data_IF_885721527780
#
_entry.id   IF_885721527780
#
_cell.length_a   1.000
_cell.length_b   1.000
_cell.length_c   1.000
_cell.angle_alpha   90.00
_cell.angle_beta   90.00
_cell.angle_gamma   90.00
#
_symmetry.space_group_name_H-M   'P 1'
#
loop_
_entity.id
_entity.type
_entity.pdbx_description
1 polymer ?
#
# COMPACT_ATOMS: atom_id res chain seq x y z
N UNK A 1 54.58 -12.46 21.61
CA UNK A 1 54.13 -12.82 20.14
C UNK A 1 53.02 -14.06 20.69
N UNK A 2 53.67 -14.88 21.13
CA UNK A 2 53.29 -16.41 21.51
C UNK A 2 52.12 -16.32 22.53
N UNK A 3 51.75 -15.38 23.08
CA UNK A 3 50.74 -15.28 24.34
C UNK A 3 49.49 -14.44 23.47
N UNK A 4 49.79 -13.46 23.25
CA UNK A 4 48.37 -12.75 21.94
C UNK A 4 47.86 -13.93 21.12
N UNK A 5 48.68 -15.12 20.70
CA UNK A 5 47.70 -16.07 19.97
C UNK A 5 47.17 -17.02 20.59
N UNK A 6 47.72 -16.95 21.94
CA UNK A 6 46.78 -18.50 22.73
C UNK A 6 45.63 -17.36 23.34
N UNK A 7 45.62 -15.85 23.48
CA UNK A 7 44.43 -15.10 23.73
C UNK A 7 43.59 -14.80 22.96
N UNK A 8 44.12 -15.06 21.86
CA UNK A 8 43.11 -14.36 20.21
C UNK A 8 42.21 -16.28 19.93
N UNK A 9 42.72 -16.89 20.38
CA UNK A 9 41.74 -18.55 20.04
C UNK A 9 41.18 -18.90 21.34
N UNK A 10 41.85 -18.50 22.74
CA UNK A 10 40.46 -18.44 23.39
C UNK A 10 39.56 -17.74 22.86
N UNK A 11 39.46 -16.58 22.85
CA UNK A 11 38.12 -15.30 22.30
C UNK A 11 37.80 -15.83 21.00
N UNK A 12 38.15 -16.17 20.40
CA UNK A 12 37.73 -17.12 19.64
C UNK A 12 36.40 -18.66 19.28
N UNK A 13 37.03 -19.40 20.73
CA UNK A 13 36.39 -20.30 21.67
C UNK A 13 35.51 -20.07 21.83
N UNK A 14 35.42 -18.78 22.82
CA UNK A 14 34.09 -18.17 23.25
C UNK A 14 33.17 -17.64 22.10
N UNK A 15 33.13 -17.57 21.16
CA UNK A 15 32.63 -17.20 19.75
C UNK A 15 32.21 -18.86 19.46
N UNK A 16 31.50 -19.41 20.05
CA UNK A 16 30.86 -20.47 19.93
C UNK A 16 31.10 -20.90 18.50
N UNK A 17 32.00 -21.82 17.67
CA UNK A 17 31.80 -22.06 16.41
C UNK A 17 30.57 -22.45 15.92
N UNK A 18 30.41 -21.77 14.81
CA UNK A 18 28.98 -22.29 14.05
C UNK A 18 28.85 -23.42 13.59
N UNK A 19 28.44 -24.57 14.34
CA UNK A 19 28.80 -26.32 13.91
C UNK A 19 28.81 -25.74 12.79
N UNK A 20 29.48 -26.99 11.76
CA UNK A 20 29.29 -26.94 10.09
C UNK A 20 28.40 -28.16 10.68
N UNK A 21 27.42 -28.36 11.45
CA UNK A 21 26.82 -29.83 11.35
C UNK A 21 25.35 -29.11 12.45
N UNK A 22 24.22 -28.93 11.79
CA UNK A 22 23.08 -28.48 12.46
C UNK A 22 22.81 -29.90 13.79
N UNK A 23 22.39 -29.79 14.87
CA UNK A 23 22.24 -30.48 15.84
C UNK A 23 21.03 -31.66 15.71
N UNK A 24 21.35 -32.65 16.28
CA UNK A 24 20.67 -33.79 15.84
C UNK A 24 18.47 -33.45 17.18
N UNK A 25 17.67 -33.20 16.57
CA UNK A 25 16.77 -32.81 17.36
C UNK A 25 16.27 -34.03 17.59
N UNK A 26 16.44 -34.58 19.06
CA UNK A 26 15.29 -35.43 19.68
C UNK A 26 13.84 -34.44 19.60
N UNK A 27 13.11 -34.87 19.24
CA UNK A 27 11.86 -34.05 18.87
C UNK A 27 11.03 -35.06 20.05
N UNK A 28 10.85 -36.49 19.79
CA UNK A 28 10.37 -36.48 20.90
C UNK A 28 10.56 -36.42 22.54
N UNK A 29 12.01 -36.41 22.74
CA UNK A 29 12.27 -35.58 24.20
C UNK A 29 11.49 -34.15 24.17
N UNK A 30 11.55 -33.41 23.03
CA UNK A 30 11.42 -31.96 23.35
C UNK A 30 9.82 -32.09 23.52
N UNK A 31 8.98 -32.73 22.58
CA UNK A 31 7.61 -32.76 22.64
C UNK A 31 7.34 -33.67 24.02
N UNK A 32 7.75 -34.37 24.82
CA UNK A 32 7.49 -35.01 26.02
C UNK A 32 7.51 -34.25 26.74
N UNK A 33 8.91 -32.81 27.15
CA UNK A 33 8.67 -32.06 27.92
C UNK A 33 7.96 -31.54 27.24
N UNK A 34 7.49 -30.67 26.92
CA UNK A 34 6.31 -29.51 26.29
C UNK A 34 5.13 -30.05 26.78
N UNK A 35 4.88 -31.32 26.67
CA UNK A 35 3.83 -31.93 27.30
C UNK A 35 3.33 -31.56 28.49
N UNK A 36 4.91 -32.03 29.60
CA UNK A 36 4.79 -31.32 31.26
C UNK A 36 3.94 -30.86 31.61
N UNK A 37 4.11 -29.54 30.42
CA UNK A 37 3.33 -27.94 30.99
C UNK A 37 1.91 -27.99 31.19
N UNK A 38 1.40 -29.26 30.91
CA UNK A 38 -0.34 -29.78 30.96
C UNK A 38 -0.72 -28.53 30.49
N UNK A 39 -0.52 -27.78 29.25
CA UNK A 39 -1.77 -26.45 28.80
C UNK A 39 -2.19 -26.74 27.59
N UNK A 40 -3.35 -27.33 27.16
CA UNK A 40 -3.95 -27.47 26.02
C UNK A 40 -3.64 -26.57 24.90
N UNK A 41 -3.16 -25.12 25.16
CA UNK A 41 -3.00 -23.93 24.37
C UNK A 41 -1.47 -24.60 23.81
N UNK A 42 -0.34 -25.04 23.99
CA UNK A 42 0.66 -25.93 24.19
C UNK A 42 0.82 -26.76 23.12
N UNK A 43 -0.38 -27.93 23.57
CA UNK A 43 -0.32 -28.88 23.14
C UNK A 43 -1.07 -29.43 21.59
N UNK A 44 -1.96 -28.84 21.47
CA UNK A 44 -2.69 -28.28 19.96
C UNK A 44 -2.17 -28.47 18.78
N UNK A 45 -2.27 -29.37 17.94
CA UNK A 45 -1.75 -29.38 16.93
C UNK A 45 -0.44 -29.77 16.84
N UNK A 46 0.89 -29.72 18.37
CA UNK A 46 1.89 -29.64 18.63
C UNK A 46 2.86 -30.46 17.52
N UNK A 47 2.70 -31.58 17.01
CA UNK A 47 3.27 -32.67 15.93
C UNK A 47 3.48 -31.62 14.97
N UNK A 48 2.65 -31.20 14.07
CA UNK A 48 1.70 -30.45 12.61
C UNK A 48 2.67 -29.41 12.80
N UNK A 49 2.62 -28.49 13.88
CA UNK A 49 3.00 -27.13 14.06
C UNK A 49 4.26 -26.55 14.59
N UNK A 50 5.24 -27.60 15.10
CA UNK A 50 6.56 -27.53 15.85
C UNK A 50 7.46 -26.78 15.35
N UNK A 51 7.90 -26.76 13.69
CA UNK A 51 8.80 -26.39 13.01
C UNK A 51 8.08 -25.01 12.69
N UNK A 52 7.05 -24.77 12.59
CA UNK A 52 6.14 -23.56 11.80
C UNK A 52 6.51 -22.96 12.88
N UNK A 53 6.42 -22.88 14.06
CA UNK A 53 6.62 -21.98 15.16
C UNK A 53 7.92 -22.16 15.91
N UNK A 54 8.93 -22.62 15.42
CA UNK A 54 10.32 -22.56 16.26
C UNK A 54 11.26 -21.61 15.06
N UNK A 55 11.98 -21.29 15.76
CA UNK A 55 12.96 -20.25 15.20
C UNK A 55 14.60 -20.24 15.82
N UNK A 56 15.39 -20.25 15.09
CA UNK A 56 16.86 -20.77 15.58
C UNK A 56 17.78 -19.71 15.97
N UNK A 57 18.02 -19.35 17.14
CA UNK A 57 18.65 -18.68 17.55
C UNK A 57 20.08 -18.75 16.92
N UNK A 58 20.63 -19.48 17.17
CA UNK A 58 22.08 -20.35 16.79
C UNK A 58 21.59 -21.75 16.64
N UNK A 59 22.67 -22.63 16.49
CA UNK A 59 22.98 -24.04 16.20
C UNK A 59 22.46 -24.60 17.90
N UNK A 60 22.55 -24.30 18.70
CA UNK A 60 22.20 -24.68 20.05
C UNK A 60 20.82 -24.13 20.72
N UNK A 61 20.72 -23.10 20.61
CA UNK A 61 19.24 -22.14 21.03
C UNK A 61 18.29 -21.86 19.76
N UNK A 62 17.10 -22.34 20.18
CA UNK A 62 15.71 -22.15 19.55
C UNK A 62 14.53 -22.15 20.53
N UNK A 63 14.01 -21.19 20.11
CA UNK A 63 12.50 -20.51 20.53
C UNK A 63 11.56 -21.09 20.00
N UNK A 64 10.29 -21.55 20.72
CA UNK A 64 9.34 -21.98 19.90
C UNK A 64 7.77 -21.36 20.93
N UNK A 65 7.21 -20.52 19.97
CA UNK A 65 6.07 -19.89 20.07
C UNK A 65 4.79 -20.67 19.39
N UNK A 66 3.95 -21.39 20.52
CA UNK A 66 3.14 -22.60 20.00
C UNK A 66 2.03 -21.16 19.34
N UNK A 67 1.13 -21.56 17.76
CA UNK A 67 0.70 -20.69 17.22
C UNK A 67 -0.67 -19.95 17.79
N UNK A 68 -0.58 -18.89 17.78
CA UNK A 68 -1.74 -17.96 18.22
C UNK A 68 -1.78 -17.56 20.16
N UNK A 69 -0.50 -18.08 20.54
CA UNK A 69 0.10 -17.82 22.13
C UNK A 69 1.11 -17.14 22.30
N UNK A 70 1.10 -16.30 23.28
CA UNK A 70 2.43 -15.46 24.13
C UNK A 70 2.84 -16.81 24.70
N UNK A 71 3.14 -18.23 24.70
CA UNK A 71 4.14 -18.35 25.22
C UNK A 71 5.45 -18.61 24.37
N UNK A 72 6.49 -18.68 25.20
CA UNK A 72 7.86 -18.72 24.97
C UNK A 72 8.37 -19.51 25.51
N UNK A 73 8.90 -20.81 24.87
CA UNK A 73 9.70 -21.43 25.27
C UNK A 73 11.61 -20.95 24.29
N UNK A 74 12.38 -21.53 25.31
CA UNK A 74 13.64 -21.37 25.38
C UNK A 74 13.95 -22.85 25.28
N UNK A 75 14.39 -23.47 23.99
CA UNK A 75 15.42 -24.89 24.13
C UNK A 75 16.29 -24.62 23.60
N UNK A 76 17.23 -25.55 24.55
CA UNK A 76 18.61 -25.80 24.21
C UNK A 76 19.00 -26.97 23.83
N UNK A 77 19.54 -27.28 22.83
CA UNK A 77 20.07 -28.52 21.97
C UNK A 77 21.71 -28.62 22.53
N UNK A 78 22.48 -29.98 23.16
CA UNK A 78 22.97 -30.30 23.88
C UNK A 78 23.25 -31.52 24.00
N UNK A 79 24.02 -31.95 24.76
CA UNK A 79 24.18 -33.53 25.43
C UNK A 79 22.88 -33.96 25.54
N UNK A 80 22.30 -32.95 26.46
CA UNK A 80 20.90 -32.70 27.01
C UNK A 80 20.18 -31.96 26.67
N UNK A 81 18.66 -32.12 26.21
CA UNK A 81 17.80 -30.78 25.85
C UNK A 81 17.05 -30.37 26.87
N UNK A 82 17.04 -29.28 27.14
CA UNK A 82 16.27 -28.79 27.82
C UNK A 82 15.56 -27.71 27.55
N UNK A 83 14.42 -27.67 27.73
CA UNK A 83 13.10 -27.16 27.40
C UNK A 83 12.91 -25.85 28.94
N UNK A 84 12.78 -24.99 28.82
CA UNK A 84 12.14 -23.47 29.81
C UNK A 84 11.77 -22.61 28.75
N UNK A 85 10.12 -22.77 29.61
CA UNK A 85 9.17 -21.62 29.35
C UNK A 85 9.95 -20.09 30.21
N UNK A 86 10.16 -19.56 29.05
CA UNK A 86 10.39 -18.39 29.37
C UNK A 86 9.68 -16.80 29.63
N UNK A 87 8.73 -16.87 29.04
CA UNK A 87 7.38 -16.20 29.01
C UNK A 87 6.38 -16.11 30.49
N UNK A 88 5.81 -15.31 30.80
CA UNK A 88 4.71 -15.49 31.70
C UNK A 88 3.65 -15.64 31.64
N UNK A 89 3.07 -14.37 30.58
CA UNK A 89 1.77 -14.38 29.91
C UNK A 89 1.87 -15.44 28.89
N UNK A 90 0.58 -15.78 28.70
CA UNK A 90 -0.56 -16.78 28.17
C UNK A 90 -1.52 -16.61 27.32
N UNK A 91 -2.13 -15.48 27.10
CA UNK A 91 -2.94 -15.15 25.96
C UNK A 91 -2.82 -13.56 25.42
N UNK A 92 -2.61 -13.42 23.97
CA UNK A 92 -3.08 -11.85 23.20
C UNK A 92 -3.80 -12.19 22.83
N UNK A 93 -4.83 -12.30 22.08
CA UNK A 93 -5.50 -12.85 20.80
C UNK A 93 -4.86 -12.05 19.55
N UNK A 94 -5.34 -12.60 18.15
CA UNK A 94 -5.20 -12.46 17.23
C UNK A 94 -3.58 -12.64 16.64
N UNK A 95 -2.64 -13.94 17.35
CA UNK A 95 -1.44 -14.13 17.24
C UNK A 95 -1.45 -15.00 16.02
N UNK A 96 -2.23 -16.22 15.82
CA UNK A 96 -2.58 -16.99 14.72
C UNK A 96 -1.81 -16.62 13.53
N UNK A 97 -0.90 -17.39 12.80
CA UNK A 97 -0.45 -17.10 11.68
C UNK A 97 0.34 -15.76 11.23
N UNK A 98 1.42 -15.23 12.65
CA UNK A 98 1.74 -14.10 12.83
C UNK A 98 2.99 -14.65 12.07
N UNK A 99 4.17 -13.73 11.28
CA UNK A 99 5.91 -14.24 11.72
C UNK A 99 6.37 -13.68 12.51
N UNK A 100 6.61 -14.82 12.99
CA UNK A 100 8.29 -15.02 14.31
C UNK A 100 9.59 -15.22 14.01
N UNK A 101 10.40 -14.27 14.09
CA UNK A 101 11.80 -13.94 13.13
C UNK A 101 12.65 -13.51 14.38
N UNK A 102 14.32 -13.57 14.35
CA UNK A 102 15.19 -13.36 15.16
C UNK A 102 15.37 -11.91 14.21
N UNK A 103 16.00 -11.23 15.14
CA UNK A 103 16.94 -10.30 14.39
C UNK A 103 17.45 -9.46 15.84
N UNK A 104 18.77 -9.50 15.86
CA UNK A 104 19.84 -9.00 16.49
C UNK A 104 19.50 -9.86 18.09
N UNK A 105 19.57 -10.59 18.15
CA UNK A 105 19.84 -11.92 18.86
C UNK A 105 18.23 -11.85 19.92
N UNK A 106 16.86 -10.81 19.34
CA UNK A 106 16.01 -11.13 19.93
C UNK A 106 14.84 -11.64 19.08
N UNK A 107 13.47 -11.67 19.35
CA UNK A 107 12.48 -12.49 18.87
C UNK A 107 11.50 -11.89 19.45
N UNK A 108 10.80 -11.65 17.88
CA UNK A 108 9.79 -10.77 17.24
C UNK A 108 8.73 -11.64 16.16
N UNK A 109 7.03 -10.99 16.79
CA UNK A 109 6.18 -11.93 16.30
C UNK A 109 5.92 -10.92 15.67
N UNK A 110 5.27 -10.43 14.50
CA UNK A 110 4.99 -9.77 13.41
C UNK A 110 3.14 -10.10 13.07
N UNK A 111 2.41 -9.33 13.54
CA UNK A 111 1.29 -9.49 12.57
C UNK A 111 0.25 -10.72 13.31
N UNK A 112 -0.11 -11.22 12.58
CA UNK A 112 -1.58 -12.82 12.93
C UNK A 112 -2.81 -12.15 12.73
N UNK A 113 -3.54 -13.30 13.24
CA UNK A 113 -4.77 -13.51 13.07
C UNK A 113 -5.88 -14.31 13.90
N UNK A 114 -6.96 -13.89 14.70
CA UNK A 114 -7.87 -14.66 15.11
C UNK A 114 -9.23 -14.27 14.49
N UNK A 115 -9.99 -15.58 15.55
CA UNK A 115 -11.43 -15.98 14.93
C UNK A 115 -12.41 -14.30 14.18
N UNK A 116 -12.00 -13.27 15.19
CA UNK A 116 -12.87 -12.22 15.03
C UNK A 116 -12.28 -10.68 14.29
N UNK A 117 -10.69 -10.39 14.63
CA UNK A 117 -9.96 -9.37 14.33
C UNK A 117 -8.77 -10.29 13.84
N UNK A 118 -8.04 -9.13 13.11
CA UNK A 118 -6.51 -9.14 12.87
C UNK A 118 -5.86 -8.33 13.51
N UNK A 119 -4.20 -8.69 13.69
CA UNK A 119 -3.33 -7.73 14.18
C UNK A 119 -2.38 -7.33 13.17
N UNK A 120 -1.73 -6.03 13.54
CA UNK A 120 -1.20 -5.73 12.48
C UNK A 120 0.30 -4.93 13.12
N UNK A 121 0.06 -5.43 14.39
CA UNK A 121 1.62 -5.21 15.63
C UNK A 121 2.44 -5.71 15.23
N UNK A 122 3.64 -5.13 15.57
CA UNK A 122 4.99 -5.92 16.02
C UNK A 122 5.13 -5.87 17.77
N UNK A 123 5.50 -7.12 17.99
CA UNK A 123 5.67 -7.39 19.26
C UNK A 123 7.15 -8.18 19.48
N UNK A 124 8.12 -6.97 20.36
CA UNK A 124 9.25 -7.98 20.85
C UNK A 124 9.36 -8.65 22.23
N UNK A 125 9.81 -9.62 22.28
CA UNK A 125 9.76 -10.12 23.49
C UNK A 125 10.85 -9.97 24.66
N UNK A 126 10.41 -9.36 25.91
CA UNK A 126 11.30 -8.85 26.82
C UNK A 126 12.00 -9.65 27.95
N UNK A 127 12.96 -10.51 28.03
CA UNK A 127 13.56 -11.26 28.83
C UNK A 127 13.53 -11.05 30.14
N UNK A 128 14.02 -9.67 30.37
CA UNK A 128 13.83 -9.50 31.73
C UNK A 128 12.36 -9.51 32.29
N UNK A 129 11.53 -9.11 31.67
CA UNK A 129 9.88 -9.06 32.07
C UNK A 129 9.44 -10.45 31.97
N UNK A 130 9.62 -10.89 31.01
CA UNK A 130 9.33 -12.11 30.43
C UNK A 130 7.92 -12.48 29.80
N UNK A 131 7.71 -11.84 29.02
CA UNK A 131 6.66 -10.86 28.31
C UNK A 131 6.99 -9.68 26.83
N UNK A 132 5.88 -9.97 26.29
CA UNK A 132 6.01 -9.49 24.53
C UNK A 132 5.55 -7.89 25.24
N UNK A 133 6.42 -7.05 24.14
CA UNK A 133 5.82 -5.87 23.85
C UNK A 133 5.47 -5.23 22.81
N UNK A 134 4.18 -4.28 22.60
CA UNK A 134 4.34 -3.72 21.48
C UNK A 134 5.30 -2.64 21.48
N UNK A 135 6.05 -2.98 20.19
CA UNK A 135 6.62 -1.80 19.64
C UNK A 135 6.04 -1.08 19.06
N UNK A 136 6.40 0.50 19.03
CA UNK A 136 5.96 1.57 18.61
C UNK A 136 6.91 1.71 17.31
N UNK A 137 6.18 1.62 15.83
CA UNK A 137 6.60 1.98 14.70
C UNK A 137 6.27 3.29 14.07
N UNK A 138 7.28 4.62 13.51
CA UNK A 138 7.01 5.72 13.58
C UNK A 138 6.61 5.70 11.97
N UNK A 139 5.59 6.42 12.16
CA UNK A 139 4.80 6.80 10.19
C UNK A 139 4.19 5.53 10.00
N UNK A 140 3.89 4.57 11.05
CA UNK A 140 3.04 3.43 9.92
C UNK A 140 1.54 4.06 10.10
N UNK A 141 1.05 3.01 9.31
CA UNK A 141 -0.40 3.85 8.74
C UNK A 141 -1.50 3.61 9.78
N UNK A 142 -2.30 3.99 10.57
CA UNK A 142 -3.45 4.09 11.85
C UNK A 142 -4.57 3.12 11.37
N UNK A 143 -4.95 3.05 9.99
CA UNK A 143 -6.03 2.42 9.59
C UNK A 143 -5.30 0.70 9.11
N UNK A 144 -4.09 0.63 9.42
CA UNK A 144 -3.47 -0.85 8.59
C UNK A 144 -4.31 -2.28 9.77
N UNK A 145 -5.13 -2.44 9.19
CA UNK A 145 -5.87 -3.88 9.74
C UNK A 145 -5.49 -5.25 9.85
N UNK A 146 -4.57 -5.86 8.70
CA UNK A 146 -3.99 -6.81 8.44
C UNK A 146 -2.42 -7.04 7.71
N UNK A 147 -1.41 -7.26 8.65
CA UNK A 147 -0.41 -8.40 7.60
C UNK A 147 -0.53 -9.24 6.36
N UNK A 148 -0.41 -8.74 4.85
CA UNK A 148 -1.13 -9.92 4.20
C UNK A 148 0.30 -10.32 3.83
N UNK A 149 1.24 -9.94 4.20
CA UNK A 149 2.76 -10.55 3.69
C UNK A 149 4.01 -9.77 4.50
N UNK A 150 4.92 -10.49 5.07
CA UNK A 150 6.11 -9.77 5.50
C UNK A 150 7.46 -10.66 5.50
N UNK A 151 8.64 -10.27 5.76
CA UNK A 151 9.61 -11.00 5.66
C UNK A 151 10.88 -9.97 5.79
N UNK A 152 11.57 -10.34 6.70
CA UNK A 152 12.86 -10.04 6.50
C UNK A 152 14.22 -10.01 6.23
N UNK A 153 14.93 -8.88 5.73
CA UNK A 153 15.71 -9.01 4.73
C UNK A 153 16.95 -7.38 5.09
N UNK A 154 18.04 -7.45 5.09
CA UNK A 154 19.22 -6.51 5.39
C UNK A 154 18.85 -5.29 6.54
N UNK A 155 17.88 -5.46 7.63
CA UNK A 155 17.81 -5.05 8.84
C UNK A 155 16.23 -3.99 8.06
N UNK A 156 15.51 -4.51 7.05
CA UNK A 156 14.23 -3.82 6.90
C UNK A 156 13.11 -4.92 6.79
N UNK A 157 12.50 -4.77 7.24
CA UNK A 157 10.87 -5.55 7.56
C UNK A 157 10.27 -5.49 6.53
N UNK A 158 10.06 -5.97 4.86
CA UNK A 158 9.16 -5.51 3.51
C UNK A 158 7.72 -6.01 4.24
N UNK A 159 6.76 -5.19 4.05
CA UNK A 159 5.38 -5.65 4.21
C UNK A 159 4.20 -5.13 3.50
N UNK A 160 3.62 -5.86 3.17
CA UNK A 160 2.02 -5.70 2.53
C UNK A 160 1.20 -5.40 3.69
N UNK A 161 0.24 -4.72 3.84
CA UNK A 161 -0.77 -4.32 4.65
C UNK A 161 -2.10 -3.97 4.03
N UNK A 162 -2.81 -4.89 4.32
CA UNK A 162 -4.50 -4.25 3.91
C UNK A 162 -4.96 -3.06 5.25
N UNK A 163 -5.36 -1.84 4.51
CA UNK A 163 -5.93 -1.21 4.84
C UNK A 163 -7.86 -1.02 5.18
N UNK A 164 -7.89 -0.72 6.29
CA UNK A 164 -9.51 -0.83 6.46
C UNK A 164 -10.30 -1.85 6.08
N UNK A 165 -10.56 -2.97 7.45
CA UNK A 165 -10.68 -4.28 7.16
C UNK A 165 -11.75 -4.67 7.03
N UNK A 166 -13.39 -3.37 7.01
CA UNK A 166 -13.88 -3.58 7.09
C UNK A 166 -14.68 -2.95 5.52
N UNK A 167 -14.54 -3.61 4.58
CA UNK A 167 -14.90 -3.10 3.35
C UNK A 167 -16.27 -4.35 2.50
N UNK A 168 -17.47 -3.74 2.66
CA UNK A 168 -18.19 -4.56 1.84
C UNK A 168 -18.48 -4.84 0.56
N UNK A 169 -17.40 -3.96 0.06
CA UNK A 169 -16.66 -4.42 -1.59
C UNK A 169 -15.64 -5.45 -0.96
N UNK A 170 -16.02 -6.20 -2.53
CA UNK A 170 -14.28 -7.62 -2.37
C UNK A 170 -13.29 -6.93 -2.84
N UNK A 171 -12.94 -5.80 -2.85
CA UNK A 171 -11.44 -5.18 -3.11
C UNK A 171 -11.29 -4.56 -1.63
N UNK A 172 -9.49 -4.94 -1.26
CA UNK A 172 -9.44 -4.25 -0.52
C UNK A 172 -8.40 -3.30 -0.87
N UNK A 173 -7.76 -2.21 -0.12
CA UNK A 173 -6.61 -1.10 0.09
C UNK A 173 -5.48 -1.68 0.30
N UNK A 174 -4.30 -1.99 -0.33
CA UNK A 174 -3.38 -2.40 0.36
C UNK A 174 -2.47 -1.20 -0.02
N UNK A 175 -1.40 -1.44 1.16
CA UNK A 175 -0.29 -0.62 1.13
C UNK A 175 1.65 -1.36 0.97
N UNK A 176 2.13 -0.90 0.36
CA UNK A 176 3.39 -1.48 0.30
C UNK A 176 4.45 -1.09 0.91
N UNK A 177 5.22 -1.55 1.63
CA UNK A 177 6.46 -0.64 2.40
C UNK A 177 7.49 -1.44 3.30
N UNK A 178 8.36 -0.55 3.80
CA UNK A 178 9.75 -1.31 4.60
C UNK A 178 9.53 -0.64 5.95
N UNK A 179 9.37 -1.63 6.58
CA UNK A 179 9.84 -0.91 8.27
C UNK A 179 11.56 -1.35 8.57
N UNK A 180 12.00 -0.24 8.58
CA UNK A 180 13.88 0.00 9.63
C UNK A 180 14.06 -0.61 10.85
N UNK A 181 14.26 -2.01 10.89
CA UNK A 181 13.99 -2.17 12.41
C UNK A 181 15.33 -1.60 13.39
N UNK A 182 16.36 -0.90 12.68
CA UNK A 182 16.91 -0.05 13.62
C UNK A 182 16.36 1.42 14.13
N UNK A 183 15.65 1.91 13.50
CA UNK A 183 14.88 3.08 13.78
C UNK A 183 13.27 2.87 14.25
N UNK A 184 13.28 1.61 13.68
CA UNK A 184 11.54 1.71 13.87
C UNK A 184 10.91 2.88 13.07
N UNK A 185 11.01 2.90 12.20
CA UNK A 185 10.58 3.85 11.07
C UNK A 185 9.58 2.95 9.59
N UNK A 186 8.76 3.40 9.72
CA UNK A 186 7.96 2.50 8.49
C UNK A 186 8.07 4.02 6.89
N UNK A 187 8.41 3.28 6.12
CA UNK A 187 8.51 3.90 4.74
C UNK A 187 7.49 3.79 3.72
N UNK A 188 6.18 4.26 2.97
CA UNK A 188 5.59 3.96 1.93
C UNK A 188 6.29 3.93 0.88
N UNK A 189 6.17 2.63 0.02
CA UNK A 189 6.73 2.77 -1.50
C UNK A 189 5.36 3.15 -2.13
N UNK A 190 4.44 2.40 -1.88
CA UNK A 190 2.66 3.01 -2.15
C UNK A 190 1.88 1.67 -2.14
N UNK A 191 0.54 2.16 -2.62
CA UNK A 191 -0.53 1.78 -1.96
C UNK A 191 -1.50 1.32 -3.94
N UNK A 192 -2.28 0.30 -3.29
CA UNK A 192 -2.80 -0.41 -4.78
C UNK A 192 -4.09 -1.02 -4.07
N UNK A 193 -5.78 -0.82 -4.87
CA UNK A 193 -6.69 -1.71 -4.49
C UNK A 193 -6.81 -3.00 -5.53
N UNK A 194 -7.01 -3.91 -5.09
CA UNK A 194 -7.10 -5.29 -5.68
C UNK A 194 -7.99 -5.87 -5.11
N UNK A 195 -8.41 -7.34 -5.32
CA UNK A 195 -9.18 -8.44 -4.71
C UNK A 195 -8.16 -8.93 -4.29
N UNK A 196 -8.36 -9.98 -2.61
CA UNK A 196 -7.57 -10.43 -2.42
C UNK A 196 -7.69 -11.86 -2.95
N UNK A 197 -5.69 -12.17 -3.38
CA UNK A 197 -5.46 -13.19 -3.96
C UNK A 197 -4.28 -14.46 -2.90
N UNK A 198 -4.33 -15.37 -2.73
CA UNK A 198 -3.19 -15.97 -2.58
C UNK A 198 -2.07 -15.81 -2.89
N UNK A 199 -1.95 -15.26 -4.37
CA UNK A 199 -0.38 -14.49 -5.08
C UNK A 199 0.03 -13.41 -3.98
N UNK A 200 -0.28 -12.76 -3.38
CA UNK A 200 -0.06 -11.56 -2.81
C UNK A 200 0.39 -12.06 -1.32
N UNK A 201 0.28 -12.95 -0.93
CA UNK A 201 0.34 -13.44 0.63
C UNK A 201 1.93 -14.55 0.78
N UNK A 202 2.59 -14.06 1.97
CA UNK A 202 3.53 -14.74 2.15
C UNK A 202 4.18 -13.91 3.62
N UNK A 203 4.87 -15.28 4.36
CA UNK A 203 5.89 -14.72 5.48
C UNK A 203 4.64 -15.16 7.02
N UNK A 204 3.61 -15.48 6.97
CA UNK A 204 2.20 -15.09 7.85
C UNK A 204 2.28 -16.90 8.26
N UNK A 205 2.78 -17.92 7.36
CA UNK A 205 2.26 -19.65 7.90
C UNK A 205 3.31 -20.28 7.13
N UNK A 206 4.00 -21.47 7.50
CA UNK A 206 4.30 -22.27 6.96
C UNK A 206 5.75 -22.02 7.22
N UNK A 207 6.52 -21.04 7.21
CA UNK A 207 8.03 -21.09 7.63
C UNK A 207 8.41 -22.19 8.56
N UNK A 208 9.26 -22.66 7.69
CA UNK A 208 9.96 -24.02 8.78
C UNK A 208 11.82 -24.15 8.60
N UNK A 209 12.29 -22.77 8.22
CA UNK A 209 13.25 -22.58 8.35
C UNK A 209 13.69 -21.44 7.40
N UNK A 210 14.81 -20.81 7.99
CA UNK A 210 15.08 -19.35 7.52
C UNK A 210 16.51 -18.97 7.55
N UNK A 211 17.25 -18.31 6.46
CA UNK A 211 18.75 -17.52 6.61
C UNK A 211 18.83 -16.40 6.65
N UNK A 212 19.57 -15.90 6.04
CA UNK A 212 19.62 -13.91 6.14
C UNK A 212 19.20 -14.03 4.30
N UNK A 213 19.11 -15.09 3.58
CA UNK A 213 19.14 -14.52 2.03
C UNK A 213 17.37 -15.64 1.77
N UNK A 214 17.29 -17.00 2.33
CA UNK A 214 16.13 -17.57 1.64
C UNK A 214 15.21 -17.58 2.86
N UNK A 215 14.29 -18.29 2.48
CA UNK A 215 13.03 -18.62 3.80
C UNK A 215 12.37 -20.05 2.74
N UNK A 216 12.37 -21.05 3.66
CA UNK A 216 11.76 -22.64 3.11
C UNK A 216 10.85 -22.44 3.80
N UNK A 217 9.47 -23.20 3.38
CA UNK A 217 8.38 -23.20 3.65
C UNK A 217 7.44 -24.10 3.18
N UNK A 218 6.89 -24.79 4.20
CA UNK A 218 6.05 -25.82 3.18
C UNK A 218 4.45 -25.77 2.66
N UNK A 219 4.11 -26.38 1.56
CA UNK A 219 3.15 -25.40 0.58
C UNK A 219 2.68 -26.70 0.53
N UNK A 220 1.42 -27.01 1.48
CA UNK A 220 0.67 -27.84 2.38
C UNK A 220 -0.56 -28.08 1.01
N UNK A 221 -0.74 -29.35 0.49
CA UNK A 221 -1.25 -30.05 -0.08
C UNK A 221 -1.19 -31.21 0.33
N UNK A 222 -2.64 -31.67 1.45
CA UNK A 222 -2.52 -32.99 2.02
C UNK A 222 -1.93 -34.48 1.09
N UNK A 223 -1.29 -35.29 1.98
CA UNK A 223 -0.47 -36.61 1.47
C UNK A 223 0.86 -36.59 1.02
N UNK A 224 1.35 -34.92 0.87
CA UNK A 224 3.19 -34.85 0.47
C UNK A 224 3.43 -33.91 0.93
N UNK A 225 4.76 -33.52 1.61
CA UNK A 225 5.40 -32.46 2.40
C UNK A 225 6.20 -32.12 1.22
N UNK A 226 5.71 -30.86 0.24
CA UNK A 226 5.91 -30.19 -0.94
C UNK A 226 6.75 -28.81 -0.18
N UNK A 227 8.38 -28.64 -0.33
CA UNK A 227 9.12 -27.64 0.45
C UNK A 227 9.18 -26.45 -0.60
N UNK A 228 9.24 -25.25 -0.51
CA UNK A 228 9.22 -24.38 -1.35
C UNK A 228 10.44 -23.15 -0.92
N UNK A 229 11.44 -22.68 -1.87
CA UNK A 229 12.15 -21.86 -1.34
C UNK A 229 11.57 -20.26 -1.84
N UNK A 230 11.79 -19.53 -0.68
CA UNK A 230 11.66 -17.88 -1.23
C UNK A 230 12.54 -16.94 -0.61
N UNK A 231 13.25 -16.10 -1.91
CA UNK A 231 14.44 -15.24 -1.74
C UNK A 231 14.27 -14.10 -1.23
N UNK A 232 14.28 -14.07 -0.26
CA UNK A 232 13.98 -12.43 0.45
C UNK A 232 14.65 -10.75 -0.02
N UNK A 233 15.51 -11.66 -1.16
CA UNK A 233 16.50 -9.86 -1.79
C UNK A 233 15.26 -9.87 -2.76
N UNK A 234 14.79 -10.38 -3.49
CA UNK A 234 14.34 -10.33 -4.58
C UNK A 234 12.72 -10.58 -4.43
N UNK A 235 12.29 -10.85 -2.96
CA UNK A 235 11.19 -10.98 -2.50
C UNK A 235 10.12 -11.32 -3.76
N UNK A 236 10.89 -12.82 -3.92
CA UNK A 236 10.30 -14.07 -5.07
C UNK A 236 10.05 -15.22 -4.26
N UNK A 237 8.87 -16.23 -4.87
CA UNK A 237 8.98 -17.54 -4.87
C UNK A 237 9.96 -18.24 -5.53
N UNK A 238 10.56 -19.35 -5.50
CA UNK A 238 11.21 -20.27 -5.98
C UNK A 238 10.93 -21.63 -6.24
N UNK A 239 10.41 -21.62 -7.28
CA UNK A 239 10.51 -23.78 -7.85
C UNK A 239 11.62 -24.51 -8.13
N UNK A 240 11.73 -25.22 -7.28
CA UNK A 240 13.58 -25.99 -7.63
C UNK A 240 12.55 -27.49 -7.62
N UNK A 241 13.81 -28.20 -7.75
CA UNK A 241 13.56 -29.55 -7.89
C UNK A 241 14.81 -30.08 -6.99
N UNK A 242 15.34 -29.29 -5.99
CA UNK A 242 16.11 -29.70 -4.90
C UNK A 242 15.64 -30.08 -3.92
N UNK A 243 14.07 -29.85 -3.46
CA UNK A 243 13.57 -29.87 -2.16
C UNK A 243 12.89 -31.46 -2.84
N UNK A 244 12.58 -31.96 -3.74
CA UNK A 244 11.27 -32.70 -3.77
C UNK A 244 11.35 -34.39 -3.07
N UNK A 245 12.70 -34.77 -3.15
CA UNK A 245 13.54 -35.50 -2.48
C UNK A 245 13.50 -35.76 -0.83
N UNK A 246 13.43 -34.63 0.00
CA UNK A 246 13.50 -34.32 1.11
C UNK A 246 12.07 -34.84 1.67
N UNK A 247 12.56 -35.57 2.76
CA UNK A 247 11.46 -36.85 3.89
C UNK A 247 10.48 -35.33 4.53
N UNK A 248 9.05 -35.88 4.98
CA UNK A 248 8.63 -34.80 5.50
C UNK A 248 9.58 -34.82 6.89
N UNK A 249 9.98 -33.41 7.75
CA UNK A 249 9.70 -32.84 8.97
C UNK A 249 9.39 -33.81 10.19
N UNK A 250 10.27 -34.26 10.68
CA UNK A 250 9.55 -35.45 11.48
C UNK A 250 10.46 -35.56 12.80
N UNK A 251 11.50 -34.54 13.05
CA UNK A 251 12.41 -34.74 14.26
C UNK A 251 12.98 -35.71 13.99
N UNK A 252 13.54 -36.47 13.32
CA UNK A 252 14.62 -37.15 12.93
C UNK A 252 15.48 -36.37 11.67
N UNK A 253 14.28 -36.26 10.50
CA UNK A 253 14.69 -35.62 9.57
C UNK A 253 13.99 -33.58 9.98
N UNK A 254 15.06 -32.98 9.98
CA UNK A 254 14.97 -31.63 9.96
C UNK A 254 15.74 -30.75 8.87
N UNK A 255 15.78 -29.61 8.10
CA UNK A 255 15.93 -28.83 7.48
C UNK A 255 16.40 -27.76 8.26
N UNK A 256 17.73 -27.38 8.27
CA UNK A 256 18.24 -26.32 8.35
C UNK A 256 18.98 -25.64 7.08
N UNK A 257 18.64 -23.94 7.29
CA UNK A 257 19.46 -23.10 5.81
C UNK A 257 20.44 -22.38 6.66
N UNK A 258 21.69 -22.35 6.09
CA UNK A 258 22.54 -21.44 6.68
C UNK A 258 23.01 -20.89 5.16
N UNK A 259 22.71 -19.26 4.87
CA UNK A 259 23.04 -18.63 3.56
C UNK A 259 22.11 -19.37 2.37
N UNK A 260 23.36 -19.78 1.65
CA UNK A 260 22.37 -20.79 0.34
C UNK A 260 22.33 -22.27 0.35
N UNK A 261 22.98 -22.51 1.46
CA UNK A 261 23.10 -24.04 1.83
C UNK A 261 21.86 -24.73 2.76
N UNK A 262 21.30 -25.22 2.29
CA UNK A 262 20.56 -26.00 3.04
C UNK A 262 20.91 -27.05 3.62
N UNK A 263 20.76 -27.56 4.89
CA UNK A 263 21.45 -29.18 5.17
C UNK A 263 19.80 -29.93 5.23
N UNK A 264 20.07 -30.97 5.54
CA UNK A 264 18.66 -31.40 5.41
C UNK A 264 19.40 -33.20 6.00
N UNK A 265 18.26 -34.35 6.70
CA UNK A 265 18.51 -35.71 6.94
C UNK A 265 17.99 -36.52 6.08
N UNK A 266 18.49 -37.11 5.55
CA UNK A 266 18.02 -38.25 4.38
C UNK A 266 17.30 -39.53 4.94
N UNK A 267 16.27 -40.02 4.37
CA UNK A 267 15.56 -41.36 5.37
C UNK A 267 16.60 -42.18 5.78
N UNK A 268 17.81 -42.35 5.30
CA UNK A 268 19.03 -42.86 6.20
C UNK A 268 19.67 -42.42 7.49
N UNK A 269 18.64 -41.54 7.65
CA UNK A 269 19.52 -40.64 8.88
C UNK A 269 20.61 -39.74 9.25
N UNK A 270 21.53 -39.56 7.94
CA UNK A 270 22.50 -39.00 7.28
C UNK A 270 22.73 -37.45 7.22
N UNK A 271 23.67 -37.12 7.78
CA UNK A 271 23.64 -35.59 7.14
C UNK A 271 23.86 -35.01 5.76
N UNK A 272 22.96 -34.49 5.16
CA UNK A 272 23.15 -34.02 3.40
C UNK A 272 23.26 -32.61 3.60
N UNK A 273 23.78 -32.35 2.21
CA UNK A 273 23.18 -30.42 1.91
C UNK A 273 23.64 -30.51 0.45
N UNK A 274 22.55 -29.45 0.47
CA UNK A 274 22.35 -29.11 -0.95
C UNK A 274 22.25 -27.37 -1.43
N UNK A 275 22.97 -26.94 -2.02
CA UNK A 275 23.14 -25.59 -2.79
C UNK A 275 22.37 -25.00 -3.60
N UNK A 276 21.60 -24.17 -2.45
CA UNK A 276 20.44 -23.23 -3.76
C UNK A 276 21.27 -22.22 -4.57
N UNK A 277 21.22 -22.93 -5.51
CA UNK A 277 21.57 -22.07 -6.63
C UNK A 277 21.14 -21.76 -8.47
N UNK A 278 21.46 -21.07 -8.91
CA UNK A 278 20.11 -20.60 -10.45
C UNK A 278 19.78 -21.37 -11.20
N UNK A 279 20.50 -22.58 -11.52
CA UNK A 279 20.85 -23.33 -12.37
C UNK A 279 19.52 -24.50 -11.64
N UNK A 280 19.31 -24.42 -10.42
CA UNK A 280 18.59 -25.68 -9.88
C UNK A 280 17.01 -25.07 -9.70
N UNK A 281 16.57 -24.06 -10.40
CA UNK A 281 15.55 -23.35 -10.27
C UNK A 281 15.16 -22.94 -11.67
N UNK A 282 13.78 -23.73 -11.93
CA UNK A 282 13.66 -23.85 -13.15
C UNK A 282 12.30 -22.62 -13.40
N UNK A 283 11.75 -22.47 -11.85
CA UNK A 283 10.55 -21.07 -12.17
C UNK A 283 10.58 -20.21 -10.62
N UNK A 284 10.15 -19.27 -11.18
CA UNK A 284 10.22 -18.15 -10.00
C UNK A 284 8.52 -17.20 -10.00
N UNK A 285 8.26 -16.97 -9.15
CA UNK A 285 7.18 -16.06 -9.27
C UNK A 285 7.57 -14.47 -8.28
N UNK A 286 7.83 -13.37 -9.02
CA UNK A 286 8.16 -12.65 -8.41
C UNK A 286 7.19 -11.51 -7.70
N UNK A 287 6.96 -11.82 -6.25
CA UNK A 287 5.71 -11.49 -5.66
C UNK A 287 5.82 -9.98 -5.19
N UNK A 288 7.66 -9.68 -5.15
CA UNK A 288 7.72 -7.72 -4.99
C UNK A 288 7.22 -6.99 -6.24
N UNK A 289 7.36 -7.74 -7.48
CA UNK A 289 7.63 -6.83 -8.55
C UNK A 289 6.09 -6.87 -8.61
N UNK A 290 5.47 -7.45 -8.83
CA UNK A 290 4.15 -8.02 -8.62
C UNK A 290 3.25 -6.67 -7.81
N UNK A 291 3.59 -6.35 -7.05
CA UNK A 291 3.29 -5.61 -5.89
C UNK A 291 3.68 -3.50 -6.35
N UNK A 292 5.02 -3.85 -7.07
CA UNK A 292 5.10 -2.94 -7.51
C UNK A 292 4.58 -1.90 -9.06
N UNK A 293 4.05 -3.54 -9.47
CA UNK A 293 3.15 -2.99 -10.78
C UNK A 293 2.07 -2.48 -11.05
N UNK A 294 1.21 -3.11 -9.83
CA UNK A 294 0.46 -2.80 -9.42
C UNK A 294 0.05 -1.45 -8.04
N UNK A 295 1.01 -1.06 -7.98
CA UNK A 295 1.44 0.13 -7.52
C UNK A 295 1.51 1.60 -8.86
N UNK A 296 2.35 1.31 -9.56
CA UNK A 296 2.55 1.85 -10.63
C UNK A 296 1.29 1.74 -11.51
N UNK A 297 0.49 0.89 -11.78
CA UNK A 297 -0.88 0.31 -12.46
C UNK A 297 -2.08 1.59 -12.05
N UNK A 298 -1.99 1.68 -10.16
CA UNK A 298 -2.60 3.01 -9.49
C UNK A 298 -2.35 4.10 -9.68
N UNK A 299 -0.56 4.19 -9.79
CA UNK A 299 -0.70 6.08 -9.94
C UNK A 299 -1.19 6.48 -11.31
N UNK A 300 -0.62 5.57 -12.44
CA UNK A 300 -1.36 5.72 -13.63
C UNK A 300 -2.42 5.95 -13.73
N UNK A 301 -3.91 5.00 -13.33
CA UNK A 301 -4.89 5.51 -13.31
C UNK A 301 -5.29 6.67 -12.50
N UNK A 302 -4.75 7.47 -11.25
CA UNK A 302 -5.32 8.29 -10.92
C UNK A 302 -4.53 9.40 -11.46
N UNK A 303 -3.33 9.57 -12.30
CA UNK A 303 -2.96 10.78 -13.73
C UNK A 303 -4.08 10.89 -14.48
N UNK A 304 -4.33 9.64 -15.06
CA UNK A 304 -5.24 9.51 -16.54
C UNK A 304 -6.92 10.22 -15.79
N UNK A 305 -7.14 9.32 -14.49
CA UNK A 305 -8.87 10.08 -14.09
C UNK A 305 -8.46 11.75 -13.72
N UNK A 306 -7.32 12.33 -13.41
CA UNK A 306 -7.07 13.79 -13.46
C UNK A 306 -6.71 14.53 -15.30
N UNK A 307 -6.21 13.80 -15.72
CA UNK A 307 -5.93 14.31 -16.90
C UNK A 307 -7.30 14.34 -17.84
N UNK A 308 -8.22 13.14 -17.83
CA UNK A 308 -9.47 13.40 -17.93
C UNK A 308 -10.80 14.34 -17.62
N UNK A 309 -10.41 14.87 -16.12
CA UNK A 309 -11.23 15.42 -15.38
C UNK A 309 -10.68 17.25 -16.32
N UNK A 310 -9.48 17.08 -16.74
CA UNK A 310 -9.01 18.32 -16.99
C UNK A 310 -9.38 18.91 -18.49
N UNK A 311 -9.70 18.07 -19.08
CA UNK A 311 -9.99 17.54 -20.76
C UNK A 311 -11.17 18.25 -20.25
N UNK A 312 -12.18 17.88 -19.77
CA UNK A 312 -13.71 17.72 -19.50
C UNK A 312 -13.68 19.33 -18.96
N UNK A 313 -12.86 19.91 -17.78
CA UNK A 313 -13.37 21.07 -17.27
C UNK A 313 -12.67 22.45 -18.72
N UNK A 314 -11.76 22.04 -19.07
CA UNK A 314 -11.29 22.58 -20.33
C UNK A 314 -12.35 23.26 -21.41
N UNK A 315 -13.39 21.79 -21.09
CA UNK A 315 -14.37 22.18 -22.42
C UNK A 315 -15.12 23.18 -22.14
N UNK A 316 -15.65 22.83 -21.02
CA UNK A 316 -16.86 23.30 -19.86
C UNK A 316 -16.65 24.91 -20.06
N UNK A 317 -15.11 25.03 -19.56
CA UNK A 317 -14.66 26.73 -19.99
C UNK A 317 -14.95 27.07 -21.43
N UNK A 318 -14.49 26.55 -22.49
CA UNK A 318 -14.72 27.02 -23.73
C UNK A 318 -15.91 26.77 -24.15
N UNK A 319 -16.55 26.34 -23.47
CA UNK A 319 -18.51 26.51 -23.61
C UNK A 319 -19.00 27.52 -23.24
N UNK A 320 -18.34 27.82 -21.93
CA UNK A 320 -18.73 29.40 -21.89
C UNK A 320 -18.61 30.25 -21.81
N UNK A 321 -17.22 30.11 -21.95
CA UNK A 321 -16.56 31.32 -23.25
C UNK A 321 -16.93 31.68 -24.57
N UNK A 322 -17.99 30.40 -25.17
CA UNK A 322 -18.36 30.66 -26.28
C UNK A 322 -19.89 31.38 -26.32
N UNK A 323 -20.50 30.76 -25.11
CA UNK A 323 -21.66 31.06 -24.61
C UNK A 323 -21.73 33.01 -24.43
N UNK A 324 -20.70 33.45 -23.79
CA UNK A 324 -20.46 34.96 -23.24
C UNK A 324 -20.39 35.74 -24.52
N UNK A 325 -19.80 35.43 -25.81
CA UNK A 325 -18.94 35.57 -26.74
C UNK A 325 -20.58 35.70 -27.65
N UNK A 326 -21.13 34.69 -27.52
CA UNK A 326 -22.44 35.28 -28.43
C UNK A 326 -23.29 35.82 -27.84
N UNK A 327 -23.64 35.85 -26.53
CA UNK A 327 -24.41 36.92 -26.26
C UNK A 327 -24.25 37.97 -26.74
N UNK A 328 -22.73 38.22 -26.57
CA UNK A 328 -22.04 39.98 -26.62
C UNK A 328 -22.40 40.37 -28.27
N UNK A 329 -22.45 39.07 -29.08
CA UNK A 329 -22.70 39.33 -30.66
C UNK A 329 -24.16 39.78 -31.17
N UNK A 330 -24.89 38.93 -30.55
CA UNK A 330 -26.26 39.54 -30.44
C UNK A 330 -26.79 40.62 -30.34
N UNK A 331 -25.84 41.95 -29.47
CA UNK A 331 -26.52 42.87 -28.82
C UNK A 331 -25.98 43.87 -30.10
N UNK A 332 -24.94 43.37 -30.79
CA UNK A 332 -23.94 44.36 -31.57
C UNK A 332 -24.72 44.89 -32.85
N UNK A 333 -25.02 42.99 -33.59
CA UNK A 333 -25.70 43.17 -34.74
C UNK A 333 -27.22 43.70 -35.15
N UNK A 334 -27.68 43.97 -33.55
CA UNK A 334 -28.89 44.31 -33.71
C UNK A 334 -28.92 46.11 -33.26
N UNK A 335 -27.63 46.22 -32.80
CA UNK A 335 -27.18 47.99 -32.88
C UNK A 335 -27.42 48.20 -34.04
N UNK A 336 -25.93 47.20 -34.91
CA UNK A 336 -25.50 47.60 -36.46
C UNK A 336 -26.57 48.03 -37.85
N UNK A 337 -27.52 46.90 -37.33
CA UNK A 337 -28.67 47.25 -38.61
C UNK A 337 -29.70 48.24 -38.16
N UNK A 338 -29.56 49.16 -36.76
CA UNK A 338 -30.17 50.20 -36.41
C UNK A 338 -29.38 51.63 -36.90
N UNK A 339 -28.22 51.22 -36.33
CA UNK A 339 -27.55 52.27 -37.37
C UNK A 339 -27.34 52.46 -39.06
N UNK A 340 -27.42 51.45 -39.27
CA UNK A 340 -27.63 51.48 -40.87
C UNK A 340 -28.96 52.06 -41.52
N UNK A 341 -30.14 51.67 -40.84
CA UNK A 341 -31.00 52.53 -41.05
C UNK A 341 -31.08 53.73 -40.79
N UNK A 342 -30.31 54.38 -39.79
CA UNK A 342 -30.54 55.93 -39.54
C UNK A 342 -29.46 56.85 -40.06
N UNK A 343 -28.43 56.08 -40.86
CA UNK A 343 -27.23 56.52 -42.24
C UNK A 343 -28.10 57.25 -43.27
N UNK A 344 -29.56 56.34 -43.24
CA UNK A 344 -29.58 56.65 -44.58
C UNK A 344 -30.91 58.69 -44.53
N UNK A 345 -30.87 58.79 -42.86
CA UNK A 345 -31.46 59.91 -42.67
C UNK A 345 -30.33 60.68 -42.06
N UNK A 346 -29.59 60.48 -42.18
CA UNK A 346 -27.35 61.37 -41.90
C UNK A 346 -28.25 62.86 -42.52
N UNK A 347 -27.44 63.68 -41.48
CA UNK A 347 -28.20 65.40 -41.92
C UNK A 347 -29.29 66.16 -42.23
N UNK A 348 -29.96 65.01 -41.55
CA UNK A 348 -31.61 65.31 -41.52
C UNK A 348 -32.19 65.10 -40.33
N UNK A 349 -33.30 66.57 -40.71
CA UNK A 349 -33.97 66.50 -38.94
C UNK A 349 -35.16 65.59 -38.46
N UNK A 350 -35.09 65.05 -37.64
CA UNK A 350 -36.69 63.88 -37.82
C UNK A 350 -37.73 64.39 -36.81
N UNK A 351 -38.96 63.96 -36.90
CA UNK A 351 -40.02 63.75 -35.55
C UNK A 351 -39.39 62.54 -35.01
N UNK A 352 -40.27 62.74 -33.65
CA UNK A 352 -39.83 61.85 -32.98
C UNK A 352 -40.50 60.54 -33.22
N UNK A 353 -41.66 60.67 -33.65
CA UNK A 353 -42.43 59.70 -34.07
C UNK A 353 -41.60 58.29 -35.33
N UNK A 354 -41.00 59.09 -35.77
CA UNK A 354 -40.13 59.21 -36.87
C UNK A 354 -38.94 58.31 -36.55
N UNK A 355 -38.22 58.92 -35.51
CA UNK A 355 -37.02 58.06 -34.53
C UNK A 355 -37.38 57.07 -34.33
N UNK A 356 -38.85 56.55 -33.44
CA UNK A 356 -39.42 56.02 -32.74
C UNK A 356 -39.46 54.69 -33.90
N UNK A 357 -39.86 54.68 -35.06
CA UNK A 357 -40.16 53.53 -36.24
C UNK A 357 -38.62 53.50 -36.73
N UNK A 358 -37.10 54.01 -37.40
CA UNK A 358 -36.27 54.10 -37.12
C UNK A 358 -35.68 53.00 -36.20
N UNK A 359 -35.69 53.41 -34.97
CA UNK A 359 -35.02 52.02 -33.68
C UNK A 359 -36.16 51.27 -33.69
N UNK A 360 -37.51 51.16 -34.51
CA UNK A 360 -37.77 49.97 -34.74
C UNK A 360 -38.76 49.77 -33.17
N UNK A 361 -38.64 50.88 -32.52
CA UNK A 361 -39.61 51.07 -31.09
C UNK A 361 -40.88 51.51 -31.07
N UNK A 362 -41.33 52.02 -31.95
CA UNK A 362 -43.09 52.36 -32.04
C UNK A 362 -44.12 51.62 -31.91
N UNK A 363 -43.51 50.44 -31.95
CA UNK A 363 -44.95 49.24 -31.05
C UNK A 363 -44.95 49.46 -30.05
N UNK A 364 -44.47 49.84 -28.80
CA UNK A 364 -44.26 50.02 -27.54
C UNK A 364 -44.87 50.98 -26.82
N UNK A 365 -45.15 50.56 -25.37
CA UNK A 365 -45.96 51.68 -24.74
C UNK A 365 -45.34 53.26 -24.20
N UNK A 366 -45.57 54.01 -23.88
CA UNK A 366 -45.44 55.51 -24.51
C UNK A 366 -44.49 55.80 -23.40
N UNK A 367 -44.46 54.58 -21.83
CA UNK A 367 -43.11 55.10 -20.96
C UNK A 367 -41.79 54.14 -21.18
N UNK A 368 -42.44 52.94 -22.34
CA UNK A 368 -41.14 52.37 -23.08
C UNK A 368 -40.55 52.80 -23.70
N UNK A 369 -41.27 53.31 -24.41
CA UNK A 369 -40.44 54.26 -25.47
C UNK A 369 -39.66 55.32 -25.28
N UNK A 370 -40.06 56.58 -24.63
CA UNK A 370 -39.21 56.88 -23.58
C UNK A 370 -38.39 56.76 -23.36
N UNK A 371 -37.83 55.65 -22.71
CA UNK A 371 -36.97 55.02 -21.84
C UNK A 371 -35.88 54.41 -22.81
N UNK A 372 -36.66 53.39 -23.28
CA UNK A 372 -35.77 53.07 -24.59
C UNK A 372 -34.72 53.76 -25.67
N UNK A 373 -35.92 54.80 -26.10
CA UNK A 373 -35.04 55.73 -26.81
C UNK A 373 -33.87 56.57 -25.89
N UNK A 374 -34.32 56.89 -25.22
CA UNK A 374 -33.19 58.00 -24.46
C UNK A 374 -31.91 56.49 -24.46
N UNK A 375 -31.99 55.27 -23.81
CA UNK A 375 -30.74 54.43 -23.56
C UNK A 375 -30.04 54.03 -25.03
N UNK A 376 -31.30 53.82 -26.28
CA UNK A 376 -30.36 53.84 -27.69
C UNK A 376 -29.67 54.48 -28.11
N UNK A 377 -30.06 56.10 -27.64
CA UNK A 377 -29.33 57.38 -28.63
C UNK A 377 -28.11 57.34 -28.02
N UNK A 378 -28.27 56.93 -26.54
CA UNK A 378 -26.97 57.03 -25.87
C UNK A 378 -25.72 55.82 -26.59
N UNK A 379 -26.43 54.33 -26.60
CA UNK A 379 -25.39 53.62 -27.24
C UNK A 379 -24.92 53.68 -28.37
N UNK A 380 -26.17 54.47 -29.27
CA UNK A 380 -25.43 54.75 -30.47
C UNK A 380 -24.01 55.87 -30.56
N UNK A 381 -24.73 57.18 -29.78
CA UNK A 381 -23.42 58.08 -29.59
C UNK A 381 -22.47 58.16 -29.10
N UNK A 382 -22.15 56.90 -28.34
CA UNK A 382 -21.08 56.20 -27.53
C UNK A 382 -20.09 55.48 -28.94
N UNK A 383 -21.13 55.02 -29.33
CA UNK A 383 -20.42 54.12 -30.87
C UNK A 383 -19.85 54.81 -31.85
N UNK A 384 -20.10 56.13 -31.65
CA UNK A 384 -19.04 57.13 -32.59
C UNK A 384 -19.25 57.39 -34.15
N UNK A 385 -20.46 56.47 -34.51
CA UNK A 385 -20.65 56.20 -36.24
C UNK A 385 -21.35 57.60 -36.24
N UNK A 386 -22.61 57.61 -35.77
CA UNK A 386 -23.63 58.89 -35.86
C UNK A 386 -23.73 59.77 -34.67
N UNK A 387 -24.39 61.03 -35.02
CA UNK A 387 -24.72 61.69 -33.53
C UNK A 387 -25.99 62.16 -33.48
N UNK A 388 -26.91 61.98 -32.77
CA UNK A 388 -28.33 61.73 -32.54
C UNK A 388 -28.50 62.66 -31.18
N UNK A 389 -28.62 64.37 -32.09
CA UNK A 389 -29.08 65.64 -30.92
C UNK A 389 -30.13 66.09 -30.84
N UNK A 390 -31.18 66.04 -29.63
CA UNK A 390 -32.00 66.47 -29.44
C UNK A 390 -32.63 68.08 -29.45
N UNK A 391 -33.17 68.23 -30.35
CA UNK A 391 -33.54 69.91 -30.95
C UNK A 391 -34.96 70.25 -29.96
N UNK A 392 -34.99 71.03 -29.48
CA UNK A 392 -36.20 71.94 -29.11
C UNK A 392 -37.03 72.46 -30.09
N UNK A 393 -38.08 72.56 -30.67
CA UNK A 393 -38.87 73.75 -31.18
C UNK A 393 -38.97 75.07 -30.14
N UNK A 394 -38.55 76.15 -31.25
CA UNK A 394 -39.00 77.63 -30.65
C UNK A 394 -40.50 77.87 -30.69
N UNK A 395 -41.13 77.21 -31.33
CA UNK A 395 -42.50 77.64 -31.13
C UNK A 395 -43.37 77.01 -29.98
N UNK A 396 -42.62 76.06 -29.69
CA UNK A 396 -43.39 75.17 -28.40
C UNK A 396 -41.88 73.94 -28.03
N UNK A 397 -41.49 74.82 -26.38
CA UNK A 397 -40.46 73.99 -25.61
C UNK A 397 -41.21 72.71 -25.39
N UNK A 398 -42.07 72.05 -25.79
CA UNK A 398 -42.70 71.09 -24.79
C UNK A 398 -42.31 69.92 -26.42
N UNK A 399 -42.37 70.44 -27.34
CA UNK A 399 -41.90 69.48 -28.75
C UNK A 399 -40.46 69.77 -28.85
N UNK A 400 -39.89 68.20 -29.40
CA UNK A 400 -38.71 68.01 -29.98
C UNK A 400 -38.56 67.06 -30.87
N UNK A 401 -37.52 67.67 -31.24
CA UNK A 401 -36.99 67.22 -33.06
C UNK A 401 -35.72 66.34 -32.87
N UNK A 402 -35.01 65.65 -33.64
CA UNK A 402 -34.20 65.27 -33.55
C UNK A 402 -33.17 65.35 -34.94
N UNK A 403 -31.82 65.28 -34.54
CA UNK A 403 -31.15 65.72 -35.60
C UNK A 403 -30.12 64.19 -35.43
N UNK A 404 -30.02 63.68 -36.77
CA UNK A 404 -29.16 62.65 -37.05
C UNK A 404 -27.87 63.28 -37.35
N UNK A 405 -26.52 63.48 -36.82
CA UNK A 405 -25.26 63.85 -37.93
C UNK A 405 -24.32 62.47 -37.88
#
# INVERSE_FOLDING_TARGET
MRYYIIFSLLVLSLQGFSKTHPPKIDLKEVIFKLKEFNDPTITRNLEEDFFKNLRFQNDSIAYFNPNGTLHLFKIKFGSTISVEKISKGIYHGSTFNRYLFNYENKIYSFGGEGLWASCSKLLEFNINNREWFKKEIKNYPFDASKIISSWLINNKLNVLLSLNGHNQSKKFNFLFGEIDMTTFSFTEIGGFSSMYSPDLTFGNKNIIGESNRYIIYENSSLENCIYAIFDKKYGERLFTNLLKDIPCIDGNSYVYLKDSTLFYRNSSNELSSVIINESSIYESYPMKEIYYDRILQSRIYKISAYAIGFIILSILIIILIKKINLNSYSGDENTFEIEKRLLVSKGSTIKREELDELLGIAHLSFDSIKSKRSSMIRTINDNGRLKIERIRKEEDKRFFKYSIN
#
